data_IF_671948655326
#
_entry.id   IF_671948655326
#
_cell.length_a   1.000
_cell.length_b   1.000
_cell.length_c   1.000
_cell.angle_alpha   90.00
_cell.angle_beta   90.00
_cell.angle_gamma   90.00
#
_symmetry.space_group_name_H-M   'P 1'
#
loop_
_entity.id
_entity.type
_entity.pdbx_description
1 polymer ?
#
# COMPACT_ATOMS: atom_id res chain seq x y z
N UNK A 1 -5.86 -29.99 -0.51
CA UNK A 1 -4.62 -29.51 -0.59
C UNK A 1 -4.18 -29.67 1.61
N UNK A 2 -3.03 -29.32 1.64
CA UNK A 2 -2.91 -29.80 3.23
C UNK A 2 -3.16 -28.56 3.62
N UNK A 3 -4.47 -28.27 5.02
CA UNK A 3 -4.54 -27.37 5.40
C UNK A 3 -3.78 -26.48 6.31
N UNK A 4 -2.71 -27.53 6.44
CA UNK A 4 -1.43 -26.31 7.09
C UNK A 4 -0.64 -24.94 5.85
N UNK A 5 -1.19 -25.47 4.46
CA UNK A 5 -0.64 -24.03 3.19
C UNK A 5 -1.36 -23.13 4.01
N UNK A 6 -2.91 -23.44 3.66
CA UNK A 6 -4.00 -22.11 4.31
C UNK A 6 -3.89 -21.16 5.30
N UNK A 7 -3.88 -22.54 6.55
CA UNK A 7 -3.08 -21.61 7.58
C UNK A 7 -1.83 -20.82 7.73
N UNK A 8 -0.82 -20.80 6.79
CA UNK A 8 0.63 -20.08 6.64
C UNK A 8 0.18 -19.03 5.87
N UNK A 9 -0.79 -18.87 4.66
CA UNK A 9 -0.86 -18.10 3.45
C UNK A 9 -1.78 -16.76 4.68
N UNK A 10 -3.07 -17.65 5.61
CA UNK A 10 -3.65 -16.10 6.28
C UNK A 10 -2.56 -15.73 6.59
N UNK A 11 -1.48 -16.04 7.82
CA UNK A 11 -0.74 -15.10 8.37
C UNK A 11 0.10 -13.77 7.60
N UNK A 12 -0.28 -14.14 6.32
CA UNK A 12 0.55 -12.95 5.32
C UNK A 12 -0.53 -11.35 4.39
N UNK A 13 -0.84 -10.61 5.78
CA UNK A 13 -1.52 -9.45 5.90
C UNK A 13 -3.26 -9.50 5.59
N UNK A 14 -3.67 -10.35 6.25
CA UNK A 14 -5.06 -9.79 6.33
C UNK A 14 -5.22 -8.74 7.38
N UNK A 15 -6.50 -7.71 6.98
CA UNK A 15 -7.19 -6.54 8.19
C UNK A 15 -7.91 -7.89 8.68
N UNK A 16 -7.90 -7.01 10.02
CA UNK A 16 -9.23 -7.68 10.93
C UNK A 16 -10.01 -8.56 10.01
N UNK A 17 -10.80 -8.03 8.97
CA UNK A 17 -11.91 -8.40 8.61
C UNK A 17 -11.59 -9.69 7.67
N UNK A 18 -10.57 -10.30 7.39
CA UNK A 18 -10.23 -11.26 6.02
C UNK A 18 -9.70 -10.36 5.13
N UNK A 19 -9.54 -9.16 4.70
CA UNK A 19 -8.80 -8.60 3.02
C UNK A 19 -7.88 -8.19 3.45
N UNK A 20 -7.39 -8.06 2.10
CA UNK A 20 -6.26 -7.42 1.59
C UNK A 20 -6.17 -5.86 1.49
N UNK A 21 -4.89 -5.04 1.56
CA UNK A 21 -5.11 -4.35 1.50
C UNK A 21 -6.15 -3.50 0.54
N UNK A 22 -5.94 -3.81 -0.79
CA UNK A 22 -7.03 -3.22 -1.46
C UNK A 22 -8.48 -3.67 -1.40
N UNK A 23 -8.93 -4.83 -0.84
CA UNK A 23 -10.53 -4.87 -0.33
C UNK A 23 -10.44 -4.17 0.67
N UNK A 24 -9.43 -4.17 1.77
CA UNK A 24 -10.11 -2.75 2.71
C UNK A 24 -9.86 -1.26 2.26
N UNK A 25 -9.37 -0.65 1.19
CA UNK A 25 -9.12 0.42 0.49
C UNK A 25 -10.56 0.33 -0.23
N UNK A 26 -10.94 -0.50 -0.93
CA UNK A 26 -12.09 -0.74 -1.65
C UNK A 26 -13.58 -1.06 -0.88
N UNK A 27 -13.56 -1.10 0.24
CA UNK A 27 -14.66 -0.57 1.55
C UNK A 27 -14.95 0.70 1.76
N UNK A 28 -14.15 1.67 1.46
CA UNK A 28 -13.93 3.18 1.78
C UNK A 28 -15.02 3.39 0.75
N UNK A 29 -15.38 5.01 0.80
CA UNK A 29 -15.44 5.78 -0.10
C UNK A 29 -14.83 7.01 -0.07
N UNK A 30 -13.88 7.12 -0.75
CA UNK A 30 -12.89 8.03 -1.72
C UNK A 30 -13.15 8.54 -2.88
N UNK A 31 -12.46 9.75 -3.37
CA UNK A 31 -12.48 9.83 -5.05
C UNK A 31 -10.65 10.36 -5.04
N UNK A 32 -10.06 9.40 -5.77
CA UNK A 32 -9.22 9.63 -6.47
C UNK A 32 -8.79 10.75 -7.23
N UNK A 33 -7.55 11.45 -6.99
CA UNK A 33 -7.12 12.78 -7.86
C UNK A 33 -6.29 12.77 -8.10
N UNK A 34 -4.94 12.83 -7.50
CA UNK A 34 -3.96 12.62 -7.64
C UNK A 34 -3.19 11.51 -7.08
N UNK A 35 -2.32 10.88 -8.21
CA UNK A 35 -1.38 9.78 -7.64
C UNK A 35 -0.17 9.92 -8.62
N UNK A 36 0.37 10.33 -7.62
CA UNK A 36 2.30 10.36 -8.20
C UNK A 36 3.02 9.51 -7.08
N UNK A 37 3.30 8.76 -7.67
CA UNK A 37 3.86 7.34 -7.70
C UNK A 37 4.96 6.73 -8.50
N UNK A 38 5.81 5.51 -7.66
CA UNK A 38 7.05 5.73 -8.54
C UNK A 38 6.84 3.79 -9.34
N UNK A 39 7.78 3.02 -9.40
CA UNK A 39 7.50 1.60 -9.84
C UNK A 39 6.27 0.72 -9.41
N UNK A 40 6.08 1.42 -8.80
CA UNK A 40 4.29 0.53 -7.98
C UNK A 40 2.96 0.99 -8.01
N UNK A 41 3.38 2.49 -8.65
CA UNK A 41 2.03 3.21 -8.85
C UNK A 41 1.14 2.81 -9.89
N UNK A 42 1.38 2.10 -10.98
CA UNK A 42 0.88 1.43 -11.80
C UNK A 42 -0.14 0.66 -11.59
N UNK A 43 0.35 -0.50 -10.68
CA UNK A 43 -0.60 -1.74 -9.64
C UNK A 43 -1.50 -1.01 -8.90
N UNK A 44 -0.78 -0.25 -8.04
CA UNK A 44 -1.80 0.71 -7.11
C UNK A 44 -2.97 1.52 -7.80
N UNK A 45 -2.61 2.06 -9.07
CA UNK A 45 -4.27 2.62 -9.55
C UNK A 45 -5.05 1.43 -10.34
N UNK A 46 -4.33 0.42 -10.90
CA UNK A 46 -5.44 -0.80 -11.33
C UNK A 46 -6.12 -1.41 -10.33
N UNK A 47 -5.99 -1.22 -9.05
CA UNK A 47 -6.78 -2.04 -8.40
C UNK A 47 -7.24 -1.21 -7.33
N UNK A 48 -6.76 0.52 -6.94
CA UNK A 48 -7.80 1.34 -6.37
C UNK A 48 -8.89 1.79 -6.97
N UNK A 49 -10.21 0.72 -6.60
CA UNK A 49 -11.15 1.39 -6.89
C UNK A 49 -12.02 2.34 -5.82
N UNK A 50 -12.18 3.50 -5.81
CA UNK A 50 -12.78 4.14 -4.87
C UNK A 50 -14.09 4.72 -5.64
N UNK A 51 -15.42 5.36 -5.43
CA UNK A 51 -15.93 6.31 -5.90
C UNK A 51 -16.94 7.10 -5.19
N UNK A 52 -17.08 8.27 -4.75
CA UNK A 52 -17.52 9.39 -4.21
C UNK A 52 -16.83 9.60 -2.39
N UNK A 53 -17.06 10.60 -1.95
CA UNK A 53 -16.42 10.59 -0.64
C UNK A 53 -15.30 11.57 -0.70
N UNK A 54 -14.33 11.72 0.69
CA UNK A 54 -13.79 13.13 0.11
C UNK A 54 -12.47 12.98 -0.74
N UNK A 55 -11.77 13.73 -1.62
CA UNK A 55 -10.52 13.87 -2.14
C UNK A 55 -9.69 13.14 -1.72
N UNK A 56 -8.70 11.84 -2.16
CA UNK A 56 -7.63 11.24 -2.22
C UNK A 56 -6.41 11.57 -3.09
N UNK A 57 -5.30 11.94 -2.84
CA UNK A 57 -4.26 12.26 -3.11
C UNK A 57 -3.14 11.37 -2.36
N UNK A 58 -2.20 10.64 -3.60
CA UNK A 58 -1.13 9.82 -2.82
C UNK A 58 0.24 10.51 -3.79
N UNK A 59 1.13 10.39 -2.78
CA UNK A 59 2.40 11.05 -3.44
C UNK A 59 3.22 9.79 -2.40
N UNK A 60 3.85 8.58 -3.68
CA UNK A 60 4.61 7.77 -3.24
C UNK A 60 6.04 7.41 -3.58
N UNK A 61 7.05 7.35 -3.14
CA UNK A 61 8.67 7.06 -3.19
C UNK A 61 9.32 5.98 -2.84
N UNK A 62 10.05 5.92 -3.59
CA UNK A 62 11.03 4.30 -3.25
C UNK A 62 12.41 4.90 -2.94
N UNK A 63 13.24 3.79 -2.20
CA UNK A 63 14.66 4.13 -1.62
C UNK A 63 15.49 2.80 -1.95
N UNK A 64 16.27 2.91 -2.44
CA UNK A 64 17.16 1.29 -2.44
C UNK A 64 18.21 1.54 -1.72
N UNK A 65 18.97 0.97 -0.59
CA UNK A 65 19.66 0.76 0.13
C UNK A 65 20.46 -0.98 0.02
N UNK A 66 21.76 -1.01 -0.59
CA UNK A 66 22.37 -2.27 -0.88
C UNK A 66 23.59 -2.16 -1.46
N UNK A 67 24.13 -3.38 -1.67
CA UNK A 67 25.04 -3.95 -2.41
C UNK A 67 24.52 -4.25 -3.83
N UNK A 68 25.74 -4.47 -4.93
CA UNK A 68 25.66 -5.00 -6.54
C UNK A 68 25.55 -6.42 -6.55
N UNK A 69 24.83 -6.85 -5.22
CA UNK A 69 24.32 -8.16 -5.14
C UNK A 69 22.89 -8.56 -5.29
N UNK A 70 22.20 -9.60 -5.81
CA UNK A 70 20.62 -9.74 -6.10
C UNK A 70 20.33 -10.28 -4.85
N UNK A 71 18.81 -9.34 -4.61
CA UNK A 71 18.19 -9.73 -3.60
C UNK A 71 19.44 -9.24 -2.28
N UNK A 72 20.64 -8.13 -2.17
CA UNK A 72 20.83 -7.76 -0.84
C UNK A 72 20.49 -6.85 -0.97
N UNK A 73 19.99 -6.15 0.38
CA UNK A 73 19.47 -4.69 0.64
C UNK A 73 18.27 -4.51 1.37
N UNK A 74 18.16 -2.92 1.57
CA UNK A 74 16.30 -2.76 2.28
C UNK A 74 16.00 -1.60 1.22
N UNK A 75 14.74 -1.74 0.93
CA UNK A 75 13.80 -0.77 0.57
C UNK A 75 12.71 0.11 1.36
N UNK A 76 13.24 1.09 1.30
CA UNK A 76 12.77 1.90 1.98
C UNK A 76 11.62 2.55 1.34
N UNK A 77 10.19 2.66 1.82
CA UNK A 77 8.82 3.34 0.85
C UNK A 77 8.29 4.26 1.74
N UNK A 78 8.18 5.48 1.06
CA UNK A 78 6.99 6.68 1.82
C UNK A 78 5.94 6.79 0.61
N UNK A 79 4.93 6.87 2.06
CA UNK A 79 3.84 7.76 1.09
C UNK A 79 3.10 8.69 2.20
N UNK A 80 3.13 10.14 1.06
CA UNK A 80 2.08 11.03 1.59
C UNK A 80 0.90 10.53 1.05
N UNK A 81 0.02 10.77 1.80
CA UNK A 81 -1.56 10.91 1.79
C UNK A 81 -2.14 12.04 1.90
N UNK A 82 -3.14 12.71 0.94
CA UNK A 82 -3.99 13.86 1.43
C UNK A 82 -5.34 13.94 1.33
N UNK A 83 -5.90 13.73 2.53
CA UNK A 83 -6.96 13.30 2.42
C UNK A 83 -8.05 14.78 2.50
N UNK A 84 -8.55 15.60 1.79
CA UNK A 84 -9.24 16.69 2.12
C UNK A 84 -8.35 18.12 2.35
N UNK A 85 -7.09 18.08 2.05
CA UNK A 85 -6.21 18.52 2.22
C UNK A 85 -5.62 18.53 3.80
N UNK A 86 -6.05 17.55 4.59
CA UNK A 86 -5.07 16.82 5.50
C UNK A 86 -3.93 15.71 5.39
N UNK A 87 -2.39 15.95 5.42
CA UNK A 87 -1.68 15.15 4.81
C UNK A 87 -1.43 14.64 6.09
N UNK A 88 -0.93 13.11 5.84
CA UNK A 88 -0.09 12.09 6.76
C UNK A 88 0.60 11.33 5.64
N UNK A 89 1.97 11.25 6.53
CA UNK A 89 3.01 10.64 6.08
C UNK A 89 2.97 9.01 6.35
N UNK A 90 3.57 8.25 5.96
CA UNK A 90 3.78 6.70 6.32
C UNK A 90 5.16 5.92 6.13
N UNK A 91 5.50 5.49 6.55
CA UNK A 91 6.88 4.95 6.02
C UNK A 91 7.09 3.68 6.32
N UNK A 92 7.61 2.30 5.55
CA UNK A 92 7.91 0.94 5.21
C UNK A 92 9.17 0.76 5.28
N UNK A 93 10.37 0.29 6.18
CA UNK A 93 11.16 -0.36 5.11
C UNK A 93 11.33 -1.92 5.50
N UNK A 94 11.44 -2.64 4.26
CA UNK A 94 11.49 -4.16 4.14
C UNK A 94 12.96 -4.36 3.03
N UNK A 95 13.35 -5.93 3.56
CA UNK A 95 14.25 -6.39 3.01
C UNK A 95 13.90 -6.75 1.48
N UNK A 96 15.00 -6.45 0.38
CA UNK A 96 14.94 -6.23 -0.68
C UNK A 96 14.31 -7.66 -1.27
N UNK A 97 12.93 -8.13 -1.35
CA UNK A 97 12.11 -9.07 -1.90
C UNK A 97 12.39 -8.96 -3.50
N UNK A 98 12.29 -9.95 -4.39
CA UNK A 98 12.89 -9.83 -5.34
C UNK A 98 11.64 -9.48 -6.31
N UNK A 99 10.76 -10.00 -7.15
CA UNK A 99 10.06 -10.01 -8.33
C UNK A 99 8.68 -9.40 -7.87
N UNK A 100 8.36 -9.87 -6.33
CA UNK A 100 6.91 -9.42 -5.68
C UNK A 100 7.00 -8.14 -4.75
N UNK A 101 8.37 -6.90 -5.06
CA UNK A 101 8.63 -5.95 -4.56
C UNK A 101 7.74 -4.55 -4.99
N UNK A 102 6.95 -4.94 -6.43
CA UNK A 102 6.34 -4.35 -6.83
C UNK A 102 4.77 -4.44 -6.10
N UNK A 103 4.21 -5.61 -5.82
CA UNK A 103 2.98 -5.89 -4.94
C UNK A 103 3.33 -4.99 -3.46
N UNK A 104 4.39 -5.83 -3.18
CA UNK A 104 4.54 -5.20 -1.55
C UNK A 104 4.47 -3.91 -1.75
N UNK A 105 5.32 -3.01 -2.63
CA UNK A 105 4.62 -1.33 -2.84
C UNK A 105 3.23 -1.03 -2.99
N UNK A 106 2.76 -1.49 -4.04
CA UNK A 106 1.62 -1.33 -4.16
C UNK A 106 0.55 -1.51 -2.96
N UNK A 107 0.46 -2.48 -2.40
CA UNK A 107 0.14 -3.10 -1.05
C UNK A 107 0.06 -2.42 0.32
N UNK A 108 1.20 -1.44 0.56
CA UNK A 108 1.59 -0.40 1.11
C UNK A 108 0.73 0.85 0.71
N UNK A 109 0.75 1.13 -0.12
CA UNK A 109 0.27 3.04 -0.89
C UNK A 109 -1.42 2.31 -0.20
N UNK A 110 -1.80 1.26 -0.65
CA UNK A 110 -3.01 1.02 -0.50
C UNK A 110 -3.91 0.94 1.20
N UNK A 111 -2.66 0.30 2.00
CA UNK A 111 -2.86 0.60 3.11
C UNK A 111 -2.59 2.14 3.98
N UNK A 112 -1.70 2.73 3.16
CA UNK A 112 -1.25 3.81 3.45
C UNK A 112 -2.40 4.69 3.18
N UNK A 113 -3.35 5.01 2.39
CA UNK A 113 -4.54 5.42 1.68
C UNK A 113 -5.78 5.08 2.83
N UNK A 114 -5.54 3.74 3.41
CA UNK A 114 -6.94 3.51 4.15
C UNK A 114 -6.64 3.84 5.65
N UNK A 115 -5.62 4.27 6.06
CA UNK A 115 -5.28 4.93 7.15
C UNK A 115 -5.46 6.54 7.27
N UNK A 116 -5.02 6.92 6.38
CA UNK A 116 -5.55 8.30 6.37
C UNK A 116 -6.61 8.46 6.34
N UNK A 117 -7.95 7.69 5.43
CA UNK A 117 -8.93 7.95 5.60
C UNK A 117 -9.97 7.67 7.01
N UNK A 118 -9.09 6.59 7.68
CA UNK A 118 -9.44 6.31 8.97
C UNK A 118 -9.28 7.08 9.89
N UNK A 119 -7.98 8.23 9.73
CA UNK A 119 -7.98 8.74 10.53
C UNK A 119 -9.27 10.32 10.27
N UNK A 120 -9.09 10.61 9.57
CA UNK A 120 -10.24 11.85 8.69
C UNK A 120 -11.79 11.24 9.71
N UNK A 121 -11.95 10.35 9.53
CA UNK A 121 -13.50 9.77 9.97
C UNK A 121 -13.45 10.04 12.08
N UNK A 122 -12.62 10.46 12.64
CA UNK A 122 -12.48 10.65 14.08
C UNK A 122 -13.00 11.72 14.56
#
# INVERSE_FOLDING_TARGET
MPAEIEDVLAKHTVSRSGRDAFGELAARKFALSTVDADFAGGLFLERATGAGGPELAVKARSWWSGGAVEYSGTLTLTAEVDVDGRTSTFELSVPKRGPEVAEAAAAFYAWSAVRALDEGEK
#
